data_IF_456525601148
#
_entry.id   IF_456525601148
#
_cell.length_a   1.000
_cell.length_b   1.000
_cell.length_c   1.000
_cell.angle_alpha   90.00
_cell.angle_beta   90.00
_cell.angle_gamma   90.00
#
_symmetry.space_group_name_H-M   'P 1'
#
loop_
_entity.id
_entity.type
_entity.pdbx_description
1 polymer ?
#
# COMPACT_ATOMS: atom_id res chain seq x y z
N UNK A 1 -24.55 -1.17 -5.35
CA UNK A 1 -23.23 -1.86 -5.53
C UNK A 1 -22.21 -1.51 -4.41
N UNK A 2 -21.61 -1.81 -3.56
CA UNK A 2 -20.46 -1.30 -2.97
C UNK A 2 -19.12 -0.82 -3.80
N UNK A 3 -18.22 0.33 -3.25
CA UNK A 3 -17.09 -0.12 -3.52
C UNK A 3 -15.94 0.37 -2.11
N UNK A 4 -14.92 -0.15 -2.56
CA UNK A 4 -13.84 0.01 -1.88
C UNK A 4 -12.51 1.02 -2.66
N UNK A 5 -11.66 1.51 -1.57
CA UNK A 5 -10.84 2.42 -1.95
C UNK A 5 -9.05 1.64 -1.44
N UNK A 6 -8.62 1.33 -2.57
CA UNK A 6 -7.14 0.74 -3.00
C UNK A 6 -6.36 1.43 -3.10
N UNK A 7 -5.14 1.05 -3.03
CA UNK A 7 -3.42 1.52 -3.31
C UNK A 7 -3.28 0.39 -3.60
N UNK A 8 -2.51 0.76 -4.64
CA UNK A 8 -1.95 -0.37 -5.84
C UNK A 8 -0.78 0.37 -6.68
N UNK A 9 0.17 -0.41 -6.86
CA UNK A 9 1.02 0.26 -8.56
C UNK A 9 -0.31 0.73 -9.67
N UNK A 10 0.33 1.77 -10.39
CA UNK A 10 0.04 1.81 -11.33
C UNK A 10 0.03 1.51 -12.52
N UNK A 11 -0.19 0.73 -13.37
CA UNK A 11 -0.43 0.29 -14.37
C UNK A 11 0.49 0.40 -15.29
N UNK A 12 0.65 1.91 -15.63
CA UNK A 12 1.48 2.33 -16.94
C UNK A 12 3.09 2.85 -16.52
N UNK A 13 2.79 3.17 -15.45
CA UNK A 13 3.99 3.16 -14.44
C UNK A 13 4.12 2.85 -13.22
N UNK A 14 4.53 0.99 -12.72
CA UNK A 14 5.00 0.45 -11.59
C UNK A 14 5.92 1.17 -10.50
N UNK A 15 6.45 2.14 -10.93
CA UNK A 15 7.74 2.66 -10.50
C UNK A 15 6.56 3.87 -9.11
N UNK A 16 5.49 4.06 -9.48
CA UNK A 16 4.22 4.96 -9.24
C UNK A 16 3.32 3.84 -8.25
N UNK A 17 2.39 4.88 -7.48
CA UNK A 17 1.27 4.48 -6.50
C UNK A 17 0.13 4.96 -7.45
N UNK A 18 -1.09 4.27 -6.84
CA UNK A 18 -2.55 4.83 -7.31
C UNK A 18 -3.50 4.71 -5.97
N UNK A 19 -3.97 5.65 -5.78
CA UNK A 19 -5.41 5.25 -5.04
C UNK A 19 -6.54 5.32 -5.70
N UNK A 20 -7.20 4.67 -5.80
CA UNK A 20 -8.44 4.45 -6.59
C UNK A 20 -9.51 3.72 -5.72
N UNK A 21 -11.01 4.15 -6.26
CA UNK A 21 -12.19 3.10 -6.03
C UNK A 21 -12.36 1.90 -6.90
N UNK A 22 -12.60 0.73 -6.51
CA UNK A 22 -12.88 -0.05 -7.05
C UNK A 22 -14.15 -0.76 -6.83
N UNK A 23 -14.49 -1.68 -7.58
CA UNK A 23 -15.93 -2.06 -6.73
C UNK A 23 -15.69 -3.39 -6.24
N UNK A 24 -16.47 -3.43 -5.09
CA UNK A 24 -16.51 -4.87 -4.41
C UNK A 24 -16.32 -5.94 -5.01
N UNK A 25 -16.71 -6.12 -6.16
CA UNK A 25 -17.03 -7.45 -6.91
C UNK A 25 -15.27 -7.81 -7.85
N UNK A 26 -14.43 -6.77 -8.02
CA UNK A 26 -13.49 -7.12 -8.31
C UNK A 26 -12.60 -7.41 -6.96
N UNK A 27 -13.02 -7.35 -5.93
CA UNK A 27 -12.05 -7.90 -4.74
C UNK A 27 -12.50 -9.08 -4.10
N UNK A 28 -12.96 -9.83 -5.08
CA UNK A 28 -13.59 -11.43 -4.87
C UNK A 28 -12.65 -11.99 -4.68
N UNK A 29 -12.80 -13.19 -3.85
CA UNK A 29 -11.44 -14.19 -3.86
C UNK A 29 -9.92 -13.54 -3.28
N UNK A 30 -9.78 -12.11 -3.26
CA UNK A 30 -8.74 -11.62 -3.13
C UNK A 30 -8.73 -11.58 -1.67
N UNK A 31 -7.27 -11.54 -0.93
CA UNK A 31 -6.72 -11.27 -0.02
C UNK A 31 -6.60 -9.97 0.50
N UNK A 32 -6.63 -9.37 1.09
CA UNK A 32 -6.73 -7.25 1.33
C UNK A 32 -5.70 -6.79 3.07
N UNK A 33 -5.44 -6.68 2.85
CA UNK A 33 -4.65 -6.13 3.90
C UNK A 33 -5.20 -4.47 4.08
N UNK A 34 -5.28 -4.19 5.22
CA UNK A 34 -6.11 -3.21 5.63
C UNK A 34 -4.81 -2.10 6.44
N UNK A 35 -4.21 -0.76 5.69
CA UNK A 35 -2.91 -0.06 5.86
C UNK A 35 -3.57 1.27 6.48
N UNK A 36 -2.85 1.69 7.39
CA UNK A 36 -2.94 3.57 7.44
C UNK A 36 -3.03 3.91 9.00
N UNK A 37 -3.79 4.71 9.06
CA UNK A 37 -3.51 5.57 10.60
C UNK A 37 -4.48 4.24 11.81
N UNK A 38 -3.44 4.56 12.97
CA UNK A 38 -3.69 3.41 14.20
C UNK A 38 -3.45 1.80 14.05
N UNK A 39 -3.08 1.40 12.83
CA UNK A 39 -3.19 0.37 12.16
C UNK A 39 -1.51 -0.20 11.87
N UNK A 40 -0.87 -1.00 12.51
CA UNK A 40 -0.15 -1.83 12.59
C UNK A 40 1.00 -0.49 12.96
N UNK A 41 0.85 -0.39 13.87
CA UNK A 41 1.68 1.08 14.25
C UNK A 41 2.16 2.37 12.89
N UNK A 42 1.00 2.36 11.53
CA UNK A 42 1.11 3.09 10.78
C UNK A 42 2.51 3.45 10.01
N UNK A 43 3.14 2.12 9.93
CA UNK A 43 4.39 2.23 9.22
C UNK A 43 4.45 3.41 7.49
N UNK A 44 3.64 3.55 7.43
CA UNK A 44 3.28 4.55 6.37
C UNK A 44 3.34 6.30 6.44
N UNK A 45 3.08 6.50 7.57
CA UNK A 45 2.47 7.42 8.40
C UNK A 45 1.73 8.19 7.90
N UNK A 46 0.55 7.04 7.27
CA UNK A 46 -0.59 8.02 6.42
C UNK A 46 -1.73 8.57 7.31
N UNK A 47 -2.35 9.88 7.06
CA UNK A 47 -3.34 10.39 7.95
C UNK A 47 -3.08 10.61 9.28
N UNK A 48 -3.78 11.09 10.22
CA UNK A 48 -3.66 11.29 11.54
C UNK A 48 -4.83 11.42 12.44
N UNK A 49 -4.95 11.34 13.87
CA UNK A 49 -5.88 10.75 14.31
C UNK A 49 -7.11 11.58 14.04
N UNK A 50 -6.65 13.07 13.63
CA UNK A 50 -8.25 14.28 13.49
C UNK A 50 -8.54 13.63 11.81
N UNK A 51 -7.85 13.20 11.04
CA UNK A 51 -8.29 13.13 9.75
C UNK A 51 -7.51 11.98 9.45
N UNK A 52 -7.84 11.10 9.84
CA UNK A 52 -7.51 9.27 9.84
C UNK A 52 -7.65 8.80 7.68
N UNK A 53 -6.62 8.25 7.67
CA UNK A 53 -6.92 7.69 6.69
C UNK A 53 -6.48 6.32 6.45
N UNK A 54 -7.35 5.32 5.80
CA UNK A 54 -7.39 4.03 5.74
C UNK A 54 -7.60 3.48 3.84
N UNK A 55 -6.54 2.41 3.66
CA UNK A 55 -6.48 2.25 2.48
C UNK A 55 -6.56 0.88 2.27
N UNK A 56 -7.34 -0.35 1.06
CA UNK A 56 -7.42 -1.25 1.30
C UNK A 56 -5.68 -1.84 0.31
N UNK A 57 -5.07 -3.04 0.33
CA UNK A 57 -3.70 -3.47 -0.55
C UNK A 57 -4.17 -4.39 -0.52
N UNK A 58 -4.46 -5.09 -2.19
CA UNK A 58 -4.19 -6.66 -2.12
C UNK A 58 -3.00 -7.27 -1.99
N UNK A 59 -3.17 -8.25 -1.79
CA UNK A 59 -1.87 -9.25 -1.56
C UNK A 59 -1.46 -9.56 -3.10
N UNK A 60 0.23 -9.50 -2.91
CA UNK A 60 0.31 -9.66 -4.52
C UNK A 60 0.50 -8.57 -5.52
N UNK A 61 -0.18 -7.21 -5.52
CA UNK A 61 0.27 -6.18 -5.94
C UNK A 61 1.69 -5.44 -6.20
N UNK A 62 2.30 -6.01 -5.44
CA UNK A 62 3.63 -5.37 -5.00
C UNK A 62 4.22 -6.53 -4.97
N UNK A 63 4.88 -6.45 -6.35
CA UNK A 63 5.58 -7.85 -6.82
C UNK A 63 7.34 -7.24 -6.56
N UNK A 64 8.37 -8.63 -5.67
CA UNK A 64 9.57 -8.18 -5.45
C UNK A 64 10.52 -8.69 -6.63
N UNK A 65 11.19 -7.64 -7.11
CA UNK A 65 11.92 -7.97 -8.42
C UNK A 65 13.69 -8.31 -8.14
N UNK A 66 14.37 -7.66 -7.28
CA UNK A 66 15.35 -7.56 -7.00
C UNK A 66 16.22 -8.04 -6.20
N UNK A 67 15.40 -9.49 -6.17
CA UNK A 67 16.16 -10.20 -4.88
C UNK A 67 16.61 -11.54 -5.51
N UNK A 68 18.44 -11.51 -5.41
CA UNK A 68 19.23 -12.57 -6.24
C UNK A 68 19.41 -13.70 -5.36
N UNK A 69 19.12 -13.99 -4.50
CA UNK A 69 19.68 -15.16 -3.57
C UNK A 69 18.80 -15.65 -2.38
N UNK A 70 18.64 -16.29 -2.21
CA UNK A 70 17.85 -17.03 -0.90
C UNK A 70 18.74 -17.12 0.46
N UNK A 71 19.94 -17.04 0.46
CA UNK A 71 20.80 -17.22 1.79
C UNK A 71 20.59 -16.05 3.05
N UNK A 72 21.08 -16.54 3.93
CA UNK A 72 20.16 -16.17 4.91
C UNK A 72 21.16 -14.04 4.78
N UNK A 73 22.37 -14.20 4.85
CA UNK A 73 23.23 -12.86 4.29
C UNK A 73 22.68 -12.08 3.59
N UNK A 74 22.52 -12.90 2.24
CA UNK A 74 21.72 -12.32 0.79
C UNK A 74 20.63 -11.19 1.24
N UNK A 75 20.00 -12.25 2.02
CA UNK A 75 18.20 -11.89 2.10
C UNK A 75 18.63 -10.40 3.35
N UNK A 76 19.53 -10.92 4.49
CA UNK A 76 19.51 -9.93 5.96
C UNK A 76 20.04 -8.12 4.78
N UNK A 77 21.19 -8.84 4.25
CA UNK A 77 21.83 -7.15 3.19
C UNK A 77 20.71 -6.45 2.36
N UNK A 78 19.81 -7.31 1.71
CA UNK A 78 18.64 -6.86 0.66
C UNK A 78 17.81 -6.16 1.95
N UNK A 79 17.19 -6.33 2.86
CA UNK A 79 16.37 -6.02 3.57
C UNK A 79 16.73 -4.75 4.31
N UNK A 80 18.13 -4.37 4.20
CA UNK A 80 19.03 -3.54 5.15
C UNK A 80 19.93 -2.40 3.84
N UNK A 81 19.71 -2.75 2.77
CA UNK A 81 20.51 -1.51 1.84
C UNK A 81 19.61 -1.99 0.54
N UNK A 82 19.16 -2.41 0.36
CA UNK A 82 17.58 -2.12 -0.95
C UNK A 82 16.88 -1.34 -0.48
N UNK A 83 16.32 -0.01 -1.29
CA UNK A 83 15.55 0.71 -1.58
C UNK A 83 14.35 -0.66 -1.64
N UNK A 84 14.62 -1.53 -2.57
CA UNK A 84 12.47 -2.41 -2.57
C UNK A 84 12.59 -3.20 -1.33
N UNK A 85 13.61 -3.61 -0.41
CA UNK A 85 13.57 -4.01 0.64
C UNK A 85 13.53 -3.41 2.08
N UNK A 86 12.97 -2.01 1.65
CA UNK A 86 12.21 -1.10 3.17
C UNK A 86 11.36 -2.13 3.04
N UNK A 87 11.21 -2.92 3.60
CA UNK A 87 9.41 -3.66 3.72
C UNK A 87 9.06 -4.49 5.04
N UNK A 88 7.98 -5.03 5.39
CA UNK A 88 8.24 -5.07 6.97
C UNK A 88 8.61 -6.78 6.57
N UNK A 89 7.99 -7.57 5.66
CA UNK A 89 8.69 -8.69 4.86
C UNK A 89 8.07 -9.36 3.44
N UNK A 90 8.47 -10.42 3.22
CA UNK A 90 8.17 -10.79 1.74
C UNK A 90 7.56 -12.23 2.18
N UNK A 91 6.74 -12.47 0.55
CA UNK A 91 6.01 -13.69 0.88
C UNK A 91 5.95 -14.39 -0.44
N UNK A 92 6.43 -15.69 0.03
CA UNK A 92 6.83 -16.59 -1.65
C UNK A 92 5.19 -17.55 -1.61
N UNK A 93 4.57 -17.41 -3.06
CA UNK A 93 3.29 -18.14 -3.06
C UNK A 93 4.39 -19.44 -4.15
N UNK A 94 4.03 -20.35 -4.00
CA UNK A 94 4.77 -21.55 -4.35
C UNK A 94 3.83 -22.47 -5.49
N UNK A 95 3.92 -23.01 -6.12
CA UNK A 95 3.11 -23.77 -7.38
C UNK A 95 2.61 -24.90 -6.87
N UNK A 96 2.35 -25.08 -5.68
CA UNK A 96 2.02 -26.38 -5.05
C UNK A 96 1.09 -25.67 -3.66
N UNK A 97 0.81 -24.41 -3.47
CA UNK A 97 -0.35 -23.65 -2.91
C UNK A 97 0.58 -23.39 -1.66
N UNK A 98 2.02 -23.83 -1.18
CA UNK A 98 2.65 -23.41 0.31
C UNK A 98 3.05 -22.18 0.19
N UNK A 99 2.99 -21.39 1.18
CA UNK A 99 3.44 -20.06 1.38
C UNK A 99 4.14 -20.08 2.55
N UNK A 100 5.61 -19.05 1.92
CA UNK A 100 6.77 -18.75 2.74
C UNK A 100 6.68 -17.29 3.29
N UNK A 101 6.50 -16.89 4.71
CA UNK A 101 6.92 -15.70 5.19
C UNK A 101 8.19 -15.33 5.92
N UNK A 102 8.99 -14.80 5.50
CA UNK A 102 9.97 -13.74 5.83
C UNK A 102 9.65 -12.47 6.10
N UNK A 103 9.67 -11.82 7.62
CA UNK A 103 9.72 -10.75 8.20
C UNK A 103 11.02 -10.24 8.62
N UNK A 104 11.26 -8.98 8.70
CA UNK A 104 12.65 -8.16 9.24
C UNK A 104 12.94 -9.00 10.54
N UNK A 105 12.31 -8.67 11.23
CA UNK A 105 12.40 -9.48 12.98
C UNK A 105 12.79 -11.02 12.95
N UNK A 106 12.82 -12.07 12.26
CA UNK A 106 12.83 -12.95 11.53
C UNK A 106 14.60 -12.88 11.41
N UNK A 107 15.08 -11.72 11.25
CA UNK A 107 16.90 -11.67 10.39
C UNK A 107 17.22 -10.68 11.92
N UNK A 108 16.28 -10.48 12.58
CA UNK A 108 16.56 -9.50 14.00
C UNK A 108 16.61 -7.92 13.48
N UNK A 109 16.19 -7.46 12.57
CA UNK A 109 16.55 -6.11 12.20
C UNK A 109 15.11 -5.68 12.49
N UNK A 110 14.78 -4.52 12.44
CA UNK A 110 14.01 -3.48 13.44
C UNK A 110 12.79 -3.36 12.28
N UNK A 111 11.54 -3.11 13.04
CA UNK A 111 9.85 -2.51 12.06
C UNK A 111 9.57 -1.47 13.19
N UNK A 112 8.84 -0.59 12.45
CA UNK A 112 8.55 0.33 11.15
C UNK A 112 10.32 0.71 10.97
N UNK A 113 10.19 1.11 9.69
CA UNK A 113 11.42 1.90 9.28
C UNK A 113 11.15 3.56 9.54
N UNK A 114 11.63 4.20 8.93
CA UNK A 114 11.47 6.10 8.92
C UNK A 114 10.86 5.85 7.58
N UNK A 115 11.72 5.64 6.53
CA UNK A 115 11.46 5.00 5.00
C UNK A 115 11.16 3.85 4.94
N UNK A 116 10.12 3.68 4.27
CA UNK A 116 9.40 2.38 3.29
C UNK A 116 9.68 2.64 2.07
N UNK A 117 9.90 1.14 1.60
CA UNK A 117 9.88 1.46 -0.16
C UNK A 117 8.42 2.16 -0.62
N UNK A 118 7.04 1.86 0.10
CA UNK A 118 5.88 2.36 -0.47
C UNK A 118 5.86 4.41 -0.30
N UNK A 119 6.64 4.21 0.71
CA UNK A 119 6.86 5.70 1.15
C UNK A 119 7.96 6.69 0.19
N UNK A 120 8.59 5.55 -0.58
CA UNK A 120 9.32 6.45 -1.52
C UNK A 120 9.07 6.42 -2.63
N UNK A 121 7.88 6.00 -2.87
CA UNK A 121 6.88 6.32 -4.32
C UNK A 121 6.05 7.21 -4.78
N UNK A 122 6.39 7.95 -5.71
CA UNK A 122 4.82 9.03 -5.67
C UNK A 122 3.78 8.05 -5.88
N UNK A 123 3.06 9.15 -5.67
CA UNK A 123 1.64 8.45 -5.27
C UNK A 123 0.45 9.31 -6.20
N UNK A 124 -0.50 8.77 -6.77
CA UNK A 124 -1.68 9.77 -7.43
C UNK A 124 -3.10 8.92 -6.49
N UNK A 125 -4.08 10.18 -6.59
CA UNK A 125 -5.42 9.68 -6.60
C UNK A 125 -6.29 10.13 -7.62
N UNK A 126 -6.91 8.50 -8.25
CA UNK A 126 -7.96 8.54 -9.24
C UNK A 126 -8.77 7.94 -8.59
N UNK A 127 -9.74 8.45 -8.08
CA UNK A 127 -11.29 8.11 -7.67
C UNK A 127 -12.30 8.04 -8.87
N UNK A 128 -12.21 8.35 -10.10
CA UNK A 128 -13.39 7.98 -10.99
C UNK A 128 -14.63 8.12 -10.54
N UNK A 129 -15.40 9.05 -9.84
CA UNK A 129 -16.43 8.86 -9.11
C UNK A 129 -17.64 8.92 -10.44
N UNK A 130 -17.46 9.88 -11.14
CA UNK A 130 -18.43 9.51 -12.65
C UNK A 130 -18.76 8.10 -12.05
N UNK A 131 -18.30 7.02 -12.22
CA UNK A 131 -18.27 5.36 -12.85
C UNK A 131 -19.38 4.92 -11.66
N UNK A 132 -19.55 5.36 -10.61
CA UNK A 132 -20.16 5.35 -9.04
C UNK A 132 -21.58 6.14 -9.28
N UNK A 133 -22.73 5.77 -8.82
CA UNK A 133 -23.78 6.33 -8.46
C UNK A 133 -23.28 6.69 -6.77
N UNK A 134 -22.81 7.99 -6.41
CA UNK A 134 -22.00 9.05 -5.28
C UNK A 134 -22.41 9.90 -4.90
N UNK A 135 -23.80 10.06 -3.91
CA UNK A 135 -24.00 11.42 -3.28
C UNK A 135 -22.95 12.17 -2.75
N UNK A 136 -22.20 12.80 -3.27
CA UNK A 136 -20.96 13.72 -1.93
C UNK A 136 -21.99 14.54 -1.09
N UNK A 137 -20.84 13.64 0.25
CA UNK A 137 -20.73 13.92 1.90
C UNK A 137 -19.30 14.11 1.80
N UNK A 138 -19.15 15.57 1.83
CA UNK A 138 -17.98 16.01 2.18
C UNK A 138 -17.35 16.14 3.94
N UNK A 139 -18.19 15.47 4.23
CA UNK A 139 -17.64 14.56 5.73
C UNK A 139 -17.21 13.51 6.25
N UNK A 140 -17.28 12.75 4.91
CA UNK A 140 -16.89 11.87 4.95
C UNK A 140 -15.23 11.85 4.47
N UNK A 141 -14.93 10.48 5.22
CA UNK A 141 -13.63 10.07 4.22
C UNK A 141 -13.76 9.98 3.19
N UNK A 142 -14.42 9.63 2.22
CA UNK A 142 -14.40 9.31 0.78
C UNK A 142 -14.60 10.81 0.48
N UNK A 143 -15.43 11.63 0.73
CA UNK A 143 -15.89 12.80 0.02
C UNK A 143 -14.79 14.09 0.55
N UNK A 144 -13.83 13.47 1.68
CA UNK A 144 -12.60 14.66 1.85
C UNK A 144 -11.58 14.00 0.30
N UNK A 145 -11.35 12.95 0.45
CA UNK A 145 -10.76 11.97 -0.42
C UNK A 145 -11.17 12.37 -1.96
N UNK A 146 -12.34 12.46 -2.71
CA UNK A 146 -12.54 12.91 -3.17
C UNK A 146 -12.36 14.51 -3.64
N UNK A 147 -11.59 15.25 -3.06
CA UNK A 147 -11.38 17.24 -3.16
C UNK A 147 -10.15 16.64 -3.69
N UNK A 148 -9.41 15.49 -3.55
CA UNK A 148 -8.30 15.25 -4.09
C UNK A 148 -7.53 14.37 -5.19
N UNK A 149 -8.96 14.24 -5.65
CA UNK A 149 -9.08 13.31 -6.90
C UNK A 149 -8.32 14.31 -8.01
N UNK A 150 -7.58 13.31 -8.84
CA UNK A 150 -6.29 14.13 -9.49
C UNK A 150 -4.54 14.18 -9.74
N UNK A 151 -5.22 14.49 -7.91
CA UNK A 151 -3.96 15.19 -7.08
C UNK A 151 -2.69 14.13 -7.14
N UNK A 152 -2.00 14.06 -7.34
CA UNK A 152 -0.33 13.84 -6.98
C UNK A 152 0.67 14.59 -6.23
N UNK A 153 1.24 13.56 -5.89
CA UNK A 153 2.21 13.69 -4.13
C UNK A 153 3.54 12.93 -4.68
N UNK A 154 4.51 13.36 -3.88
CA UNK A 154 5.76 12.40 -3.74
C UNK A 154 6.03 11.44 -3.14
N UNK A 155 5.23 10.98 -2.23
CA UNK A 155 5.26 10.44 -0.77
C UNK A 155 3.91 9.80 -0.22
N UNK A 156 3.45 8.46 -0.29
CA UNK A 156 2.19 8.38 0.39
C UNK A 156 2.31 8.89 1.42
N UNK A 157 2.63 9.59 2.91
CA UNK A 157 2.52 9.93 3.63
C UNK A 157 2.31 11.49 3.67
N UNK A 158 2.28 12.12 2.67
CA UNK A 158 2.32 13.48 2.22
C UNK A 158 0.85 13.52 1.72
N UNK A 159 -0.22 13.10 1.86
CA UNK A 159 -1.41 12.97 1.39
C UNK A 159 -2.12 13.37 2.71
N UNK A 160 -2.43 14.64 3.16
CA UNK A 160 -3.33 15.46 3.99
C UNK A 160 -5.11 15.54 3.47
N UNK A 161 -5.63 14.91 4.35
CA UNK A 161 -7.11 15.44 4.20
C UNK A 161 -7.42 16.42 5.44
N UNK A 162 -8.47 17.39 5.03
CA UNK A 162 -8.77 18.35 5.76
C UNK A 162 -9.96 18.24 6.78
#
# INVERSE_FOLDING_TARGET
MGAAIVLKPKEDDPGSLEICLVHLSDLLEQTLELVGTNINGNPYGIGNKKNPIHLLVPHGAFVIKDLEALDHNSLMSWFEHCQEGKVEGVVWHCKDGSLFKLHRHHLGLHWPLNDTNLNSKPVSIRLGLCNYEYEADYGTFLGQLSKKDTCSYDRLKDILLE
#
